data_IF_356966883579
#
_entry.id   IF_356966883579
#
_cell.length_a   1.000
_cell.length_b   1.000
_cell.length_c   1.000
_cell.angle_alpha   90.00
_cell.angle_beta   90.00
_cell.angle_gamma   90.00
#
_symmetry.space_group_name_H-M   'P 1'
#
loop_
_entity.id
_entity.type
_entity.pdbx_description
1 polymer ?
#
# COMPACT_ATOMS: atom_id res chain seq x y z
N UNK A 1 3.92 24.26 30.61
CA UNK A 1 3.60 25.07 29.80
C UNK A 1 2.70 26.53 30.13
N UNK A 2 2.66 26.40 31.62
CA UNK A 2 1.85 27.38 31.93
C UNK A 2 2.55 29.07 31.78
N UNK A 3 3.63 29.06 32.04
CA UNK A 3 4.28 30.21 31.76
C UNK A 3 5.29 30.27 30.38
N UNK A 4 5.03 29.72 29.07
CA UNK A 4 5.31 29.68 28.08
C UNK A 4 4.72 31.00 26.81
N UNK A 5 5.21 32.02 26.39
CA UNK A 5 4.46 32.60 25.70
C UNK A 5 3.43 31.94 24.77
N UNK A 6 2.62 32.67 23.85
CA UNK A 6 1.66 32.41 23.37
C UNK A 6 2.40 32.07 21.69
N UNK A 7 3.32 32.68 21.57
CA UNK A 7 4.41 32.61 19.94
C UNK A 7 5.15 31.42 20.65
N UNK A 8 5.68 31.30 21.65
CA UNK A 8 6.82 30.29 21.84
C UNK A 8 5.85 28.92 21.74
N UNK A 9 4.19 29.03 22.21
CA UNK A 9 3.42 27.47 22.19
C UNK A 9 3.25 27.21 20.71
N UNK A 10 2.96 28.36 19.84
CA UNK A 10 2.61 27.71 18.64
C UNK A 10 3.74 27.63 17.92
N UNK A 11 5.45 27.84 18.28
CA UNK A 11 6.41 27.39 17.43
C UNK A 11 6.86 26.22 17.76
N UNK A 12 6.30 25.50 18.64
CA UNK A 12 6.39 24.31 19.66
C UNK A 12 5.44 23.73 18.30
N UNK A 13 3.88 24.15 18.71
CA UNK A 13 2.99 23.02 17.38
C UNK A 13 3.94 22.88 16.24
N UNK A 14 4.21 24.08 15.60
CA UNK A 14 4.58 23.85 14.40
C UNK A 14 5.94 23.21 14.26
N UNK A 15 6.80 23.05 14.92
CA UNK A 15 8.17 22.05 15.51
C UNK A 15 7.42 20.71 15.29
N UNK A 16 6.23 20.31 16.30
CA UNK A 16 5.46 19.13 16.39
C UNK A 16 4.92 18.74 14.96
N UNK A 17 4.30 19.31 14.53
CA UNK A 17 3.90 18.71 13.06
C UNK A 17 5.00 18.78 11.84
N UNK A 18 6.06 19.49 11.73
CA UNK A 18 6.90 19.14 11.23
C UNK A 18 7.35 17.86 11.21
N UNK A 19 7.83 17.15 12.51
CA UNK A 19 8.43 15.92 12.86
C UNK A 19 7.70 15.21 12.67
N UNK A 20 6.00 15.20 12.47
CA UNK A 20 4.81 14.22 12.81
C UNK A 20 4.78 13.91 10.93
N UNK A 21 5.11 15.11 10.37
CA UNK A 21 5.12 15.11 8.86
C UNK A 21 6.32 14.29 8.19
N UNK A 22 7.35 14.97 8.89
CA UNK A 22 8.74 14.24 8.27
C UNK A 22 8.56 12.77 8.53
N UNK A 23 8.23 12.65 9.82
CA UNK A 23 8.36 11.19 10.29
C UNK A 23 7.11 9.80 9.18
N UNK A 24 5.76 10.55 8.76
CA UNK A 24 4.96 10.02 7.95
C UNK A 24 5.48 10.19 6.46
N UNK A 25 6.11 10.87 6.06
CA UNK A 25 6.67 10.76 4.75
C UNK A 25 7.78 9.92 4.52
N UNK A 26 8.59 9.33 5.88
CA UNK A 26 9.71 8.43 6.07
C UNK A 26 9.19 7.35 5.39
N UNK A 27 7.83 6.91 6.92
CA UNK A 27 7.33 5.78 7.10
C UNK A 27 6.82 5.71 5.54
N UNK A 28 5.96 6.40 4.82
CA UNK A 28 5.73 6.41 3.71
C UNK A 28 6.79 5.81 3.04
N UNK A 29 8.07 5.88 2.48
CA UNK A 29 8.75 6.29 1.19
C UNK A 29 9.54 4.76 2.07
N UNK A 30 9.57 4.06 3.38
CA UNK A 30 9.80 3.09 3.69
C UNK A 30 8.92 2.01 3.10
N UNK A 31 7.46 2.09 2.94
CA UNK A 31 6.88 0.86 3.02
C UNK A 31 6.28 1.10 0.90
N UNK A 32 6.88 2.56 0.45
CA UNK A 32 6.30 1.98 -0.89
C UNK A 32 7.94 1.39 -1.72
N UNK A 33 8.91 1.24 -0.85
CA UNK A 33 10.10 0.63 -1.15
C UNK A 33 10.04 -1.05 -1.05
N UNK A 34 9.38 -1.26 0.56
CA UNK A 34 8.68 -2.85 0.80
C UNK A 34 8.07 -3.46 0.17
N UNK A 35 7.08 -2.78 -0.48
CA UNK A 35 6.17 -2.43 -1.10
C UNK A 35 6.37 -3.24 -2.70
N UNK A 36 7.50 -2.45 -3.12
CA UNK A 36 8.30 -2.91 -4.63
C UNK A 36 8.63 -3.98 -4.75
N UNK A 37 9.86 -4.41 -3.57
CA UNK A 37 10.24 -5.65 -3.26
C UNK A 37 9.61 -7.21 -3.48
N UNK A 38 8.47 -6.62 -2.80
CA UNK A 38 7.67 -7.78 -1.97
C UNK A 38 6.61 -8.22 -3.71
N UNK A 39 6.73 -7.09 -4.35
CA UNK A 39 6.02 -7.25 -6.22
C UNK A 39 7.38 -7.59 -6.82
N UNK A 40 8.46 -7.23 -6.62
CA UNK A 40 9.21 -7.80 -7.71
C UNK A 40 9.74 -9.82 -6.83
N UNK A 41 9.78 -9.90 -5.78
CA UNK A 41 9.91 -11.35 -5.30
C UNK A 41 8.90 -11.94 -5.76
N UNK A 42 7.46 -11.66 -5.72
CA UNK A 42 6.03 -12.65 -5.86
C UNK A 42 6.19 -12.69 -7.25
N UNK A 43 6.59 -11.53 -8.13
CA UNK A 43 6.62 -11.66 -9.85
C UNK A 43 7.40 -13.16 -10.77
N UNK A 44 8.55 -12.85 -9.79
CA UNK A 44 9.90 -13.42 -9.83
C UNK A 44 9.89 -15.14 -9.69
N UNK A 45 8.86 -15.17 -8.28
CA UNK A 45 8.14 -16.65 -7.96
C UNK A 45 7.54 -17.04 -8.84
N UNK A 46 6.56 -16.25 -9.09
CA UNK A 46 5.46 -16.49 -9.93
C UNK A 46 5.72 -17.26 -11.08
N UNK A 47 6.59 -16.02 -12.11
CA UNK A 47 7.49 -16.34 -13.25
C UNK A 47 7.60 -17.86 -13.80
N UNK A 48 8.83 -17.98 -12.61
CA UNK A 48 9.56 -19.15 -12.85
C UNK A 48 8.78 -20.29 -12.43
N UNK A 49 8.00 -20.18 -11.51
CA UNK A 49 6.80 -21.14 -11.02
C UNK A 49 5.90 -21.90 -12.25
N UNK A 50 5.09 -20.47 -13.08
CA UNK A 50 4.54 -20.49 -14.31
C UNK A 50 5.02 -21.09 -15.37
N UNK A 51 6.21 -20.91 -15.39
CA UNK A 51 7.56 -21.78 -16.59
C UNK A 51 8.07 -23.31 -15.94
N UNK A 52 7.87 -23.65 -14.78
CA UNK A 52 8.74 -24.92 -14.33
C UNK A 52 7.18 -25.85 -14.59
N UNK A 53 6.02 -25.08 -14.29
CA UNK A 53 4.46 -25.89 -14.65
C UNK A 53 4.46 -26.06 -15.89
N UNK A 54 4.83 -24.94 -17.04
CA UNK A 54 4.56 -25.01 -18.46
C UNK A 54 5.80 -26.66 -18.88
N UNK A 55 6.46 -25.98 -18.68
CA UNK A 55 7.75 -27.37 -19.46
C UNK A 55 7.56 -28.95 -18.89
N UNK A 56 6.82 -29.06 -17.33
CA UNK A 56 6.26 -29.90 -17.40
C UNK A 56 5.32 -30.92 -18.16
N UNK A 57 4.09 -29.75 -17.79
CA UNK A 57 2.71 -30.09 -18.92
C UNK A 57 3.08 -30.17 -20.38
N UNK A 58 4.19 -30.06 -20.97
CA UNK A 58 4.83 -29.93 -22.31
C UNK A 58 5.33 -31.33 -22.19
N UNK A 59 6.03 -31.69 -21.15
CA UNK A 59 6.91 -33.24 -21.07
C UNK A 59 5.29 -34.16 -20.77
N UNK A 60 4.76 -34.04 -20.19
CA UNK A 60 3.46 -34.72 -20.19
C UNK A 60 2.71 -35.01 -21.00
N UNK A 61 2.28 -34.03 -22.48
CA UNK A 61 2.02 -34.49 -23.75
C UNK A 61 2.82 -35.38 -24.21
N UNK A 62 4.04 -35.07 -24.24
CA UNK A 62 4.74 -36.29 -25.04
C UNK A 62 5.06 -37.71 -24.31
N UNK A 63 4.95 -37.74 -23.15
CA UNK A 63 4.83 -38.95 -22.34
C UNK A 63 3.56 -39.33 -22.81
N UNK A 64 2.09 -38.59 -22.85
CA UNK A 64 0.76 -39.36 -23.29
C UNK A 64 0.94 -39.60 -24.54
N UNK A 65 1.99 -39.38 -25.47
CA UNK A 65 2.08 -39.60 -27.04
C UNK A 65 2.67 -41.00 -27.07
N UNK A 66 3.43 -40.71 -26.25
CA UNK A 66 4.47 -42.30 -26.07
C UNK A 66 3.96 -43.36 -25.46
N UNK A 67 2.76 -43.08 -24.79
CA UNK A 67 1.63 -44.08 -24.17
C UNK A 67 1.04 -44.54 -24.92
N UNK A 68 0.03 -43.84 -25.68
CA UNK A 68 -0.69 -43.79 -27.18
C UNK A 68 0.05 -45.13 -27.88
N UNK A 69 1.16 -44.53 -28.45
CA UNK A 69 2.11 -45.10 -29.34
C UNK A 69 2.68 -46.24 -28.43
N UNK A 70 2.50 -47.12 -27.43
CA UNK A 70 3.36 -48.33 -26.62
C UNK A 70 1.98 -48.63 -26.26
N UNK A 71 0.57 -48.67 -26.16
CA UNK A 71 -0.56 -48.92 -26.32
C UNK A 71 -0.90 -49.64 -27.85
N UNK A 72 -0.50 -49.03 -28.49
CA UNK A 72 -0.53 -49.55 -30.08
C UNK A 72 0.21 -50.50 -30.62
N UNK A 73 1.45 -50.45 -29.77
CA UNK A 73 2.69 -51.41 -29.90
C UNK A 73 2.40 -52.85 -29.07
N UNK A 74 1.86 -52.64 -27.78
CA UNK A 74 1.22 -53.92 -27.15
C UNK A 74 -0.05 -54.18 -27.75
N UNK A 75 -1.05 -53.61 -28.63
CA UNK A 75 -1.86 -54.27 -29.41
C UNK A 75 -1.39 -54.98 -30.78
N UNK A 76 0.15 -55.10 -30.65
CA UNK A 76 0.56 -55.79 -32.44
C UNK A 76 0.16 -55.29 -33.08
N UNK A 77 -0.31 -53.64 -33.78
CA UNK A 77 -0.18 -53.12 -34.58
C UNK A 77 1.56 -52.61 -35.35
N UNK A 78 1.97 -52.39 -34.43
CA UNK A 78 3.47 -52.36 -34.53
C UNK A 78 4.53 -53.08 -33.96
N UNK A 79 5.46 -53.10 -34.31
CA UNK A 79 6.81 -53.93 -34.03
C UNK A 79 7.03 -52.54 -32.65
N UNK A 80 7.89 -52.51 -31.75
CA UNK A 80 8.69 -52.48 -30.74
C UNK A 80 9.47 -51.45 -31.48
N UNK A 81 10.06 -51.27 -32.85
CA UNK A 81 11.34 -51.05 -33.24
C UNK A 81 10.60 -49.75 -34.03
N UNK A 82 9.33 -49.90 -34.76
CA UNK A 82 8.76 -49.30 -35.24
C UNK A 82 7.94 -48.05 -34.84
N UNK A 83 7.72 -48.67 -33.52
CA UNK A 83 6.63 -48.02 -32.80
C UNK A 83 7.50 -46.40 -32.18
N UNK A 84 8.87 -47.48 -32.01
CA UNK A 84 10.16 -46.26 -31.60
C UNK A 84 10.33 -45.41 -32.55
N UNK A 85 10.23 -45.62 -33.54
CA UNK A 85 10.73 -44.88 -34.85
C UNK A 85 9.37 -44.20 -35.28
N UNK A 86 8.25 -44.56 -35.21
CA UNK A 86 7.25 -43.08 -35.28
C UNK A 86 7.04 -42.16 -34.13
N UNK A 87 7.45 -42.36 -32.81
CA UNK A 87 7.89 -41.94 -31.65
C UNK A 87 8.52 -40.94 -31.92
N UNK A 88 9.65 -41.65 -32.36
CA UNK A 88 11.04 -40.28 -32.68
C UNK A 88 10.90 -39.24 -33.98
N UNK A 89 9.57 -39.55 -34.35
CA UNK A 89 9.78 -38.75 -35.96
C UNK A 89 8.70 -37.41 -35.92
N UNK A 90 7.49 -37.75 -34.80
CA UNK A 90 6.65 -37.38 -34.55
C UNK A 90 7.54 -36.03 -33.21
N UNK A 91 7.89 -36.76 -32.17
CA UNK A 91 8.42 -36.21 -31.24
C UNK A 91 9.48 -34.86 -31.85
N UNK A 92 10.42 -35.06 -33.25
CA UNK A 92 11.12 -34.46 -33.70
C UNK A 92 10.68 -33.43 -34.14
N UNK A 93 9.44 -33.23 -34.62
CA UNK A 93 8.72 -32.28 -35.42
C UNK A 93 8.25 -31.88 -34.36
N UNK A 94 7.91 -31.83 -33.01
CA UNK A 94 6.97 -30.82 -32.22
C UNK A 94 7.20 -29.84 -31.88
N UNK A 95 7.14 -29.22 -31.82
CA UNK A 95 7.17 -27.65 -31.77
C UNK A 95 6.14 -26.93 -30.45
N UNK A 96 6.28 -26.00 -30.06
CA UNK A 96 5.30 -25.03 -28.66
C UNK A 96 6.41 -24.05 -28.73
N UNK A 97 5.34 -23.08 -28.28
CA UNK A 97 5.88 -21.68 -27.74
C UNK A 97 6.52 -20.99 -28.86
N UNK A 98 7.59 -20.18 -28.29
CA UNK A 98 8.47 -19.12 -29.36
C UNK A 98 9.85 -20.45 -29.54
N UNK A 99 9.28 -21.50 -30.57
CA UNK A 99 10.72 -22.01 -30.85
C UNK A 99 10.74 -23.70 -29.71
N UNK A 100 10.25 -23.87 -28.67
CA UNK A 100 10.36 -24.44 -27.87
C UNK A 100 10.47 -26.30 -28.87
N UNK A 101 11.12 -27.05 -28.11
CA UNK A 101 11.66 -28.31 -29.15
C UNK A 101 11.78 -29.26 -27.64
N UNK A 102 11.29 -30.29 -27.89
CA UNK A 102 11.78 -31.89 -27.51
C UNK A 102 12.69 -32.28 -27.89
N UNK A 103 13.59 -32.80 -26.73
CA UNK A 103 14.71 -33.92 -27.05
C UNK A 103 14.43 -35.32 -26.32
N UNK A 104 14.86 -36.21 -27.01
CA UNK A 104 14.80 -37.71 -26.10
C UNK A 104 16.55 -38.57 -26.28
N UNK A 105 16.41 -39.31 -24.64
CA UNK A 105 17.65 -39.65 -24.87
C UNK A 105 17.25 -41.32 -24.43
N UNK A 106 18.21 -42.27 -24.30
CA UNK A 106 17.82 -43.23 -23.62
C UNK A 106 18.96 -43.45 -22.23
N UNK A 107 18.69 -44.19 -21.30
CA UNK A 107 18.95 -43.58 -20.14
C UNK A 107 20.56 -44.19 -19.78
N UNK A 108 21.04 -44.69 -21.32
CA UNK A 108 22.78 -44.45 -21.19
C UNK A 108 23.03 -43.64 -21.54
N UNK A 109 22.71 -42.58 -22.33
CA UNK A 109 22.86 -41.53 -22.67
C UNK A 109 23.02 -41.57 -24.11
N UNK A 110 22.64 -42.27 -25.15
CA UNK A 110 22.26 -42.54 -26.45
C UNK A 110 21.31 -41.19 -27.00
N UNK A 111 21.48 -40.30 -27.51
CA UNK A 111 20.23 -39.14 -28.37
C UNK A 111 19.49 -40.02 -29.42
N UNK A 112 18.25 -39.48 -29.16
CA UNK A 112 17.34 -40.25 -30.08
C UNK A 112 16.71 -39.41 -31.16
N UNK A 113 16.35 -38.16 -30.49
CA UNK A 113 15.74 -37.34 -31.28
C UNK A 113 16.24 -35.53 -30.22
N UNK A 114 16.31 -34.55 -31.03
CA UNK A 114 17.69 -33.65 -30.99
C UNK A 114 17.65 -32.44 -32.34
N UNK A 115 15.99 -32.19 -32.33
CA UNK A 115 15.89 -31.15 -33.86
C UNK A 115 16.49 -31.82 -34.89
N UNK A 116 16.75 -33.09 -35.04
CA UNK A 116 17.21 -34.05 -36.33
C UNK A 116 19.26 -33.22 -37.04
N UNK A 117 19.58 -33.00 -35.41
CA UNK A 117 20.74 -32.73 -35.37
C UNK A 117 21.89 -33.93 -35.95
N UNK A 118 22.89 -33.69 -36.01
CA UNK A 118 24.13 -34.92 -36.26
C UNK A 118 24.30 -35.46 -34.86
N UNK A 119 23.65 -34.80 -33.57
CA UNK A 119 24.16 -35.74 -32.53
C UNK A 119 23.19 -36.52 -32.45
N UNK A 120 21.89 -37.16 -32.96
CA UNK A 120 21.53 -37.99 -32.96
C UNK A 120 21.59 -39.62 -33.29
N UNK A 121 21.72 -40.60 -32.32
CA UNK A 121 22.25 -41.65 -32.49
C UNK A 121 23.87 -41.46 -32.03
N UNK A 122 24.35 -40.54 -31.52
CA UNK A 122 25.44 -40.63 -30.42
C UNK A 122 25.23 -40.84 -29.06
N UNK A 123 26.09 -40.93 -28.55
CA UNK A 123 26.17 -41.05 -26.89
C UNK A 123 26.73 -39.65 -26.31
N UNK A 124 25.66 -38.65 -25.71
CA UNK A 124 26.20 -37.62 -25.27
C UNK A 124 26.05 -37.80 -23.86
N UNK A 125 26.04 -38.63 -22.99
CA UNK A 125 26.08 -38.72 -21.58
C UNK A 125 27.15 -37.71 -20.67
N UNK A 126 28.42 -37.69 -21.72
CA UNK A 126 29.31 -36.69 -21.00
C UNK A 126 29.21 -35.23 -21.84
N UNK A 127 28.50 -34.68 -22.40
CA UNK A 127 27.94 -33.51 -22.71
C UNK A 127 28.39 -32.50 -21.41
N UNK A 128 29.02 -31.51 -21.43
CA UNK A 128 29.12 -30.65 -20.61
C UNK A 128 28.37 -29.29 -20.99
N UNK A 129 27.84 -28.41 -20.56
CA UNK A 129 27.69 -26.98 -20.37
C UNK A 129 28.56 -26.23 -20.80
N UNK A 130 28.86 -24.63 -21.04
CA UNK A 130 29.97 -24.04 -20.76
C UNK A 130 30.55 -23.50 -19.48
N UNK A 131 29.89 -24.11 -18.58
CA UNK A 131 30.32 -23.90 -17.44
C UNK A 131 30.94 -24.97 -16.67
N UNK A 132 31.29 -26.39 -17.33
CA UNK A 132 31.20 -27.79 -17.04
C UNK A 132 30.73 -28.47 -16.52
N UNK A 133 29.30 -28.39 -16.31
CA UNK A 133 28.42 -29.10 -15.79
C UNK A 133 27.96 -29.81 -16.77
N UNK A 134 27.64 -31.28 -16.05
CA UNK A 134 27.56 -32.47 -16.59
C UNK A 134 26.31 -32.48 -17.40
N UNK A 135 25.72 -31.52 -17.82
CA UNK A 135 23.94 -31.22 -18.10
C UNK A 135 22.92 -32.57 -18.25
N UNK A 136 23.92 -33.25 -19.12
CA UNK A 136 23.11 -34.34 -20.28
C UNK A 136 23.05 -35.95 -19.09
N UNK A 137 23.93 -35.74 -17.92
CA UNK A 137 23.84 -36.85 -17.13
C UNK A 137 22.85 -36.48 -16.07
N UNK A 138 22.89 -35.15 -15.91
CA UNK A 138 21.96 -34.96 -14.58
C UNK A 138 20.65 -35.14 -15.12
N UNK A 139 20.74 -34.62 -16.43
CA UNK A 139 18.78 -34.70 -17.01
C UNK A 139 18.54 -36.30 -16.37
N UNK A 140 19.13 -37.14 -17.15
CA UNK A 140 19.08 -38.51 -17.01
C UNK A 140 19.08 -38.86 -15.73
N UNK A 141 19.64 -38.65 -14.94
CA UNK A 141 19.87 -38.77 -13.42
C UNK A 141 18.30 -38.65 -12.67
N UNK A 142 18.05 -36.94 -12.73
CA UNK A 142 16.74 -36.78 -12.46
C UNK A 142 15.27 -37.64 -13.15
N UNK A 143 14.93 -37.42 -14.57
CA UNK A 143 14.62 -38.53 -14.85
C UNK A 143 13.87 -39.86 -14.63
N UNK A 144 15.81 -40.38 -14.37
CA UNK A 144 15.80 -42.03 -14.13
C UNK A 144 15.29 -42.60 -12.67
N UNK A 145 16.15 -41.77 -11.60
CA UNK A 145 16.21 -42.06 -10.12
C UNK A 145 14.72 -41.19 -9.50
N UNK A 146 14.55 -40.14 -10.21
CA UNK A 146 13.78 -39.16 -9.56
C UNK A 146 11.72 -39.33 -10.48
N UNK A 147 11.98 -40.11 -11.60
CA UNK A 147 11.10 -40.15 -12.05
C UNK A 147 10.65 -38.94 -12.76
N UNK A 148 11.03 -37.54 -13.10
CA UNK A 148 11.21 -36.38 -13.34
C UNK A 148 11.53 -35.98 -12.64
N UNK A 149 12.20 -34.49 -13.19
CA UNK A 149 12.82 -33.13 -12.48
C UNK A 149 13.42 -32.44 -13.40
N UNK A 150 13.97 -31.12 -12.72
CA UNK A 150 13.99 -30.08 -13.32
C UNK A 150 15.51 -29.88 -12.78
N UNK A 151 16.22 -29.74 -14.41
CA UNK A 151 17.69 -28.91 -14.55
C UNK A 151 18.02 -28.32 -14.96
N UNK A 152 18.98 -27.23 -14.27
CA UNK A 152 19.30 -25.33 -14.68
C UNK A 152 20.89 -26.14 -15.59
N UNK A 153 20.88 -25.71 -16.37
CA UNK A 153 22.69 -25.36 -17.05
C UNK A 153 22.51 -24.35 -18.34
N UNK A 154 23.46 -24.08 -18.61
CA UNK A 154 23.84 -23.04 -19.60
C UNK A 154 23.66 -23.74 -20.78
N UNK A 155 23.11 -23.16 -22.17
CA UNK A 155 22.99 -23.61 -23.60
C UNK A 155 22.81 -22.43 -24.26
N UNK A 156 23.55 -22.58 -25.65
CA UNK A 156 23.22 -21.84 -26.66
C UNK A 156 21.99 -21.76 -26.94
N UNK A 157 21.24 -20.06 -27.51
CA UNK A 157 19.95 -20.78 -28.48
C UNK A 157 20.44 -20.86 -29.55
N UNK A 158 19.16 -21.22 -30.15
CA UNK A 158 19.16 -21.60 -31.78
C UNK A 158 19.70 -20.40 -32.68
N UNK A 159 20.62 -20.57 -33.54
CA UNK A 159 21.50 -19.58 -33.90
C UNK A 159 22.72 -18.94 -33.00
N UNK A 160 22.73 -18.68 -32.02
CA UNK A 160 23.54 -18.51 -31.03
C UNK A 160 25.07 -19.03 -30.82
N UNK A 161 25.74 -18.48 -30.52
CA UNK A 161 27.00 -19.26 -29.60
C UNK A 161 27.18 -18.98 -28.56
N UNK A 162 26.54 -17.80 -27.95
CA UNK A 162 26.39 -17.47 -26.34
C UNK A 162 26.10 -18.38 -25.99
N UNK A 163 26.22 -18.87 -24.24
CA UNK A 163 25.24 -19.28 -23.85
C UNK A 163 24.37 -18.74 -22.62
N UNK A 164 23.51 -18.89 -22.83
CA UNK A 164 22.13 -18.53 -22.02
C UNK A 164 22.15 -19.71 -21.05
N UNK A 165 20.96 -18.83 -19.79
CA UNK A 165 20.74 -19.87 -18.89
C UNK A 165 19.42 -20.89 -19.09
N UNK A 166 18.99 -21.93 -19.02
CA UNK A 166 18.19 -22.81 -19.58
C UNK A 166 17.87 -23.60 -18.59
N UNK A 167 16.92 -23.57 -18.50
CA UNK A 167 15.53 -24.67 -17.43
C UNK A 167 15.42 -25.63 -18.17
N UNK A 168 15.09 -27.01 -18.04
CA UNK A 168 14.17 -28.02 -18.35
C UNK A 168 13.73 -28.95 -17.26
N UNK A 169 12.64 -29.26 -18.00
CA UNK A 169 11.99 -30.71 -16.90
C UNK A 169 12.39 -31.86 -18.15
N UNK A 170 12.42 -32.99 -17.60
CA UNK A 170 12.62 -33.77 -18.36
C UNK A 170 12.19 -35.67 -17.14
N UNK A 171 11.26 -36.27 -17.81
CA UNK A 171 11.04 -37.40 -17.17
C UNK A 171 11.14 -38.46 -18.28
N UNK A 172 10.65 -39.64 -17.56
CA UNK A 172 11.72 -41.09 -17.78
C UNK A 172 10.30 -41.83 -18.40
N UNK A 173 10.38 -41.97 -19.81
CA UNK A 173 9.85 -43.10 -20.37
C UNK A 173 9.92 -44.53 -20.34
N UNK A 174 9.47 -45.39 -18.96
CA UNK A 174 10.38 -46.76 -18.97
C UNK A 174 10.21 -47.75 -19.89
N UNK A 175 8.73 -47.66 -20.52
CA UNK A 175 8.38 -48.91 -21.66
C UNK A 175 9.27 -48.41 -23.39
N UNK A 176 10.16 -47.50 -23.24
CA UNK A 176 10.87 -47.14 -24.46
C UNK A 176 12.41 -47.29 -24.17
N UNK A 177 12.88 -46.88 -22.46
CA UNK A 177 14.17 -46.58 -21.68
C UNK A 177 14.17 -45.32 -22.61
N UNK A 178 13.55 -44.54 -22.33
CA UNK A 178 13.72 -42.49 -23.21
C UNK A 178 13.60 -41.75 -21.77
N UNK A 179 14.41 -40.99 -21.89
CA UNK A 179 14.06 -39.51 -21.05
C UNK A 179 14.01 -38.68 -21.86
N UNK A 180 12.62 -37.91 -21.99
CA UNK A 180 11.71 -37.09 -22.77
C UNK A 180 12.31 -36.05 -21.83
N UNK A 181 12.83 -34.79 -22.65
CA UNK A 181 13.06 -33.76 -21.76
C UNK A 181 12.42 -32.46 -22.83
N UNK A 182 12.05 -31.10 -22.06
CA UNK A 182 11.88 -29.72 -22.89
C UNK A 182 12.46 -28.57 -22.05
N UNK A 183 12.93 -27.21 -22.52
CA UNK A 183 13.12 -26.34 -21.57
C UNK A 183 13.61 -25.22 -22.60
N UNK A 184 13.74 -24.20 -21.93
CA UNK A 184 13.86 -23.30 -22.08
C UNK A 184 14.90 -22.22 -21.55
N UNK A 185 15.16 -21.14 -22.37
CA UNK A 185 15.98 -20.25 -21.79
C UNK A 185 15.33 -19.01 -20.58
N UNK A 186 15.76 -18.88 -19.24
CA UNK A 186 15.20 -18.04 -18.61
C UNK A 186 15.57 -16.39 -18.36
N UNK A 187 16.99 -16.57 -18.89
CA UNK A 187 17.21 -14.95 -18.98
C UNK A 187 15.87 -13.82 -19.63
N UNK A 188 15.02 -14.24 -20.12
CA UNK A 188 13.99 -13.15 -20.47
C UNK A 188 12.60 -13.09 -19.23
N UNK A 189 13.08 -14.32 -18.06
CA UNK A 189 12.33 -13.64 -16.54
C UNK A 189 13.25 -12.84 -16.40
N UNK A 190 14.42 -12.89 -15.79
CA UNK A 190 15.40 -12.08 -15.42
C UNK A 190 15.32 -10.85 -15.81
N UNK A 191 15.62 -10.60 -17.57
CA UNK A 191 15.29 -9.23 -18.40
C UNK A 191 13.65 -8.42 -17.83
N UNK A 192 12.82 -9.37 -17.64
CA UNK A 192 11.28 -9.02 -17.43
C UNK A 192 11.26 -8.34 -15.80
N UNK A 193 12.00 -8.87 -15.20
CA UNK A 193 12.17 -8.26 -13.78
C UNK A 193 13.11 -7.15 -13.64
N UNK A 194 14.27 -6.98 -14.31
CA UNK A 194 14.85 -6.31 -14.19
C UNK A 194 14.39 -4.77 -14.97
N UNK A 195 13.64 -4.72 -16.10
CA UNK A 195 12.95 -3.87 -16.29
C UNK A 195 11.62 -3.56 -15.79
N UNK A 196 10.98 -4.40 -15.14
CA UNK A 196 9.90 -3.63 -14.29
C UNK A 196 10.48 -3.23 -12.92
N UNK A 197 11.85 -3.68 -12.55
CA UNK A 197 12.52 -3.30 -11.54
C UNK A 197 12.83 -1.76 -11.33
N UNK A 198 13.30 -1.94 -12.90
CA UNK A 198 13.59 -0.20 -13.39
C UNK A 198 12.22 0.48 -13.68
N UNK A 199 11.48 0.22 -13.77
CA UNK A 199 9.69 0.80 -14.27
C UNK A 199 9.09 1.22 -12.51
N UNK A 200 9.26 0.12 -12.20
CA UNK A 200 9.01 0.41 -10.98
C UNK A 200 9.62 1.36 -9.52
N UNK A 201 11.31 1.65 -9.90
CA UNK A 201 12.29 2.28 -9.43
C UNK A 201 11.54 3.64 -9.44
N UNK A 202 11.77 3.93 -11.45
CA UNK A 202 11.04 5.27 -11.83
C UNK A 202 10.00 5.55 -11.21
N UNK A 203 9.15 4.98 -10.85
CA UNK A 203 8.14 5.23 -10.52
C UNK A 203 7.65 5.70 -9.10
N UNK A 204 8.35 4.81 -8.21
CA UNK A 204 8.87 5.14 -6.78
C UNK A 204 9.18 6.19 -6.23
N UNK A 205 10.64 6.66 -7.00
CA UNK A 205 11.30 7.85 -7.19
C UNK A 205 10.20 9.35 -6.86
N UNK A 206 9.88 9.41 -8.83
CA UNK A 206 8.44 10.19 -9.02
C UNK A 206 7.68 10.70 -7.84
N UNK A 207 7.24 9.34 -7.46
CA UNK A 207 5.96 10.03 -6.14
C UNK A 207 6.49 9.77 -4.64
N UNK A 208 7.92 9.58 -4.56
CA UNK A 208 8.73 9.83 -3.46
C UNK A 208 8.93 11.69 -3.30
N UNK A 209 9.69 12.03 -4.90
CA UNK A 209 9.20 13.27 -5.12
C UNK A 209 7.97 14.08 -4.69
N UNK A 210 6.95 13.70 -5.36
CA UNK A 210 6.03 14.64 -5.33
C UNK A 210 5.35 14.67 -4.14
N UNK A 211 5.52 13.18 -3.13
CA UNK A 211 4.78 13.16 -1.67
C UNK A 211 5.72 14.60 -0.90
N UNK A 212 7.35 14.49 -1.35
CA UNK A 212 7.79 14.95 -0.45
C UNK A 212 7.57 17.05 -0.76
N UNK A 213 7.44 16.89 -2.04
CA UNK A 213 7.38 18.65 -2.17
C UNK A 213 5.52 18.80 -1.49
N UNK A 214 5.03 18.48 -1.82
CA UNK A 214 3.54 18.10 -1.59
C UNK A 214 3.27 18.67 0.01
N UNK A 215 4.52 17.56 0.94
CA UNK A 215 4.70 17.39 2.27
C UNK A 215 5.29 19.11 2.20
N UNK A 216 6.05 19.63 1.83
CA UNK A 216 6.98 20.80 1.88
C UNK A 216 6.02 21.69 1.64
N UNK A 217 4.89 22.07 0.80
CA UNK A 217 3.78 23.13 0.33
C UNK A 217 2.74 22.94 1.23
N UNK A 218 2.70 21.69 1.88
CA UNK A 218 1.46 21.46 3.39
C UNK A 218 2.04 22.42 4.45
N UNK A 219 3.67 22.08 4.54
CA UNK A 219 4.26 22.72 5.99
C UNK A 219 4.80 24.03 5.54
N UNK A 220 4.74 24.86 4.21
CA UNK A 220 4.60 26.12 4.18
C UNK A 220 3.24 26.62 4.53
N UNK A 221 2.57 26.29 3.74
CA UNK A 221 1.06 26.72 4.26
C UNK A 221 0.53 26.73 5.81
N UNK A 222 1.12 25.40 6.84
CA UNK A 222 0.82 25.95 7.54
C UNK A 222 1.42 26.44 8.37
N UNK A 223 2.81 26.44 8.39
CA UNK A 223 3.60 27.68 8.84
C UNK A 223 3.11 29.05 8.16
N UNK A 224 2.77 29.37 7.19
CA UNK A 224 2.09 30.78 7.32
C UNK A 224 1.26 31.09 7.70
N UNK A 225 -0.04 29.96 7.82
CA UNK A 225 -1.29 30.27 8.43
C UNK A 225 -0.97 30.23 10.38
N UNK A 226 0.38 29.53 10.57
CA UNK A 226 0.64 29.72 12.34
C UNK A 226 1.21 31.19 12.06
N UNK A 227 1.62 31.27 11.85
CA UNK A 227 2.41 32.75 11.64
C UNK A 227 1.56 33.84 11.47
N UNK A 228 0.57 33.74 10.68
CA UNK A 228 -0.58 34.71 10.36
C UNK A 228 -1.33 34.94 11.70
N UNK A 229 -1.76 33.69 12.41
CA UNK A 229 -2.39 33.70 13.49
C UNK A 229 -1.43 34.25 14.60
N UNK A 230 0.11 34.09 14.82
CA UNK A 230 0.85 33.88 15.86
C UNK A 230 0.66 35.81 16.11
N UNK A 231 0.55 36.28 14.71
CA UNK A 231 0.99 38.07 14.56
C UNK A 231 -0.46 38.36 14.83
N UNK A 232 -1.61 38.22 14.42
CA UNK A 232 -2.59 38.52 14.63
C UNK A 232 -3.00 38.64 16.59
N UNK A 233 -2.83 37.24 16.88
CA UNK A 233 -2.97 37.03 18.12
C UNK A 233 -2.25 37.63 19.37
N UNK A 234 -0.70 38.33 18.79
CA UNK A 234 0.41 38.65 19.96
C UNK A 234 -0.08 40.21 19.57
N UNK A 235 -0.63 40.64 18.46
CA UNK A 235 -1.04 42.23 17.93
C UNK A 235 -2.39 42.63 19.06
N UNK A 236 -3.51 41.35 18.84
CA UNK A 236 -4.34 41.83 19.52
C UNK A 236 -4.13 42.02 20.69
N UNK A 237 -3.21 40.76 21.63
CA UNK A 237 -3.05 40.76 23.08
C UNK A 237 -2.31 42.19 23.79
N UNK A 238 -1.31 42.37 22.76
CA UNK A 238 -0.69 43.84 22.85
C UNK A 238 -1.74 45.08 23.09
N UNK A 239 -2.56 45.08 21.97
CA UNK A 239 -3.17 46.53 22.25
C UNK A 239 -4.44 46.05 23.52
N UNK A 240 -4.90 45.31 23.62
CA UNK A 240 -5.53 44.90 25.32
C UNK A 240 -4.85 45.01 26.14
N UNK A 241 -3.38 44.84 26.45
CA UNK A 241 -2.60 45.04 26.98
C UNK A 241 -2.44 46.49 27.60
N UNK A 242 -2.07 46.85 26.21
CA UNK A 242 -1.80 48.77 26.44
C UNK A 242 -2.89 49.49 27.10
N UNK A 243 -4.21 49.26 26.41
CA UNK A 243 -5.09 49.80 26.91
C UNK A 243 -5.67 48.96 28.49
N UNK A 244 -5.23 48.04 28.82
CA UNK A 244 -5.52 47.55 30.54
C UNK A 244 -4.51 48.70 31.24
N UNK A 245 -3.16 49.05 30.62
CA UNK A 245 -2.34 49.50 31.12
C UNK A 245 -2.80 51.23 31.45
N UNK A 246 -3.43 51.66 29.96
CA UNK A 246 -3.89 52.70 30.26
C UNK A 246 -5.22 53.18 31.42
N UNK A 247 -5.78 52.32 31.96
CA UNK A 247 -6.98 52.17 32.12
C UNK A 247 -6.36 51.70 34.18
N UNK A 248 -5.86 51.13 34.04
CA UNK A 248 -4.81 50.96 35.54
C UNK A 248 -4.31 52.03 35.87
N UNK A 249 -3.59 53.12 35.00
CA UNK A 249 -3.27 54.46 35.34
C UNK A 249 -3.97 55.17 35.35
N UNK A 250 -5.24 55.03 35.30
CA UNK A 250 -6.47 55.57 35.75
C UNK A 250 -6.58 56.86 34.86
N UNK A 251 -6.27 56.47 33.78
CA UNK A 251 -6.80 57.34 31.87
C UNK A 251 -8.35 56.59 31.22
N UNK A 252 -9.19 56.82 31.28
CA UNK A 252 -10.55 56.57 31.57
C UNK A 252 -10.93 57.45 30.06
N UNK A 253 -10.24 58.26 29.70
CA UNK A 253 -10.46 59.48 28.77
C UNK A 253 -10.18 58.58 27.18
N UNK A 254 -9.51 57.68 27.57
CA UNK A 254 -8.56 57.10 26.17
C UNK A 254 -9.63 56.02 25.76
N UNK A 255 -10.37 56.09 24.40
CA UNK A 255 -11.02 54.85 23.65
C UNK A 255 -10.32 53.62 23.09
N UNK A 256 -10.93 52.70 23.56
CA UNK A 256 -10.13 51.66 22.63
C UNK A 256 -9.98 51.75 20.76
N UNK A 257 -9.50 51.47 20.49
CA UNK A 257 -9.37 51.48 18.96
C UNK A 257 -10.48 51.21 18.49
N UNK A 258 -11.02 51.71 17.21
CA UNK A 258 -12.32 51.40 16.85
C UNK A 258 -11.87 49.91 15.45
N UNK A 259 -10.38 49.38 15.26
CA UNK A 259 -10.50 48.67 14.65
C UNK A 259 -10.67 47.46 15.06
N UNK A 260 -10.37 47.52 16.98
CA UNK A 260 -10.74 45.95 17.74
C UNK A 260 -11.80 46.26 18.18
N UNK A 261 -12.51 47.40 18.11
CA UNK A 261 -14.27 47.10 18.62
C UNK A 261 -15.53 46.57 17.22
N UNK A 262 -14.30 47.21 16.27
CA UNK A 262 -15.25 46.30 14.96
C UNK A 262 -15.50 44.79 14.85
N UNK A 263 -14.17 44.29 15.84
CA UNK A 263 -13.80 42.91 15.30
C UNK A 263 -14.95 41.80 15.84
N UNK A 264 -15.43 40.81 14.99
CA UNK A 264 -16.36 39.97 15.32
C UNK A 264 -15.48 38.42 15.95
N UNK A 265 -14.77 38.74 16.46
CA UNK A 265 -13.96 37.54 17.25
C UNK A 265 -13.59 37.26 18.65
N UNK A 266 -13.48 36.42 19.17
CA UNK A 266 -13.07 36.97 20.98
C UNK A 266 -12.41 38.05 21.42
N UNK A 267 -11.46 38.25 20.49
CA UNK A 267 -10.83 39.87 20.61
C UNK A 267 -11.44 41.04 20.55
N UNK A 268 -12.13 40.74 20.04
CA UNK A 268 -13.48 42.20 19.58
C UNK A 268 -14.08 42.13 20.49
N UNK A 269 -14.83 41.16 20.99
CA UNK A 269 -15.68 40.68 22.59
C UNK A 269 -14.98 41.32 23.33
N UNK A 270 -13.92 40.75 23.78
CA UNK A 270 -12.77 41.69 24.97
C UNK A 270 -12.49 42.82 24.83
N UNK A 271 -12.31 42.59 23.72
CA UNK A 271 -12.52 44.92 23.71
C UNK A 271 -13.49 45.68 23.56
N UNK A 272 -14.66 45.32 23.49
CA UNK A 272 -15.71 45.58 23.56
C UNK A 272 -16.30 45.54 25.03
N UNK A 273 -16.03 44.29 25.78
CA UNK A 273 -15.93 44.12 27.22
C UNK A 273 -15.43 45.51 28.15
N UNK A 274 -13.95 45.58 27.45
CA UNK A 274 -13.28 46.44 28.22
C UNK A 274 -13.38 48.04 27.90
N UNK A 275 -13.96 48.39 26.57
CA UNK A 275 -15.05 49.61 26.41
C UNK A 275 -15.78 50.03 27.33
N UNK A 276 -16.98 48.97 27.47
CA UNK A 276 -18.32 48.63 28.16
C UNK A 276 -17.46 49.10 29.69
N UNK A 277 -16.46 48.65 30.16
CA UNK A 277 -15.68 48.49 31.24
C UNK A 277 -15.16 49.86 31.62
N UNK A 278 -14.54 50.53 30.63
CA UNK A 278 -13.72 51.87 30.89
C UNK A 278 -14.85 52.60 30.29
N UNK A 279 -16.01 52.70 29.90
CA UNK A 279 -17.22 53.59 29.95
C UNK A 279 -18.02 53.67 31.16
N UNK A 280 -18.66 52.57 31.58
CA UNK A 280 -19.02 52.19 32.57
C UNK A 280 -18.35 52.70 33.91
N UNK A 281 -16.75 53.05 34.33
CA UNK A 281 -16.12 53.68 35.33
C UNK A 281 -15.96 54.76 34.84
N UNK A 282 -15.58 55.58 33.86
CA UNK A 282 -15.69 56.56 33.26
C UNK A 282 -17.14 57.41 33.85
N UNK A 283 -18.34 57.04 32.97
CA UNK A 283 -19.40 57.53 33.57
C UNK A 283 -19.66 57.60 35.21
N UNK A 284 -19.07 56.78 35.93
CA UNK A 284 -18.85 56.45 37.20
C UNK A 284 -18.36 57.65 38.11
N UNK A 285 -17.31 57.38 37.26
CA UNK A 285 -16.20 59.02 37.93
C UNK A 285 -16.87 60.04 37.21
N UNK A 286 -17.75 60.13 36.18
CA UNK A 286 -17.92 61.52 35.75
C UNK A 286 -19.31 61.72 36.75
N UNK A 287 -20.25 60.63 37.43
CA UNK A 287 -21.27 60.48 38.42
C UNK A 287 -20.71 61.64 40.09
N UNK A 288 -19.22 60.54 40.07
CA UNK A 288 -18.60 61.58 41.43
C UNK A 288 -18.22 62.47 41.11
N UNK A 289 -17.77 62.69 40.25
CA UNK A 289 -17.37 64.37 40.00
C UNK A 289 -18.30 64.79 39.73
N UNK A 290 -19.57 64.65 39.50
CA UNK A 290 -21.01 65.23 39.38
C UNK A 290 -21.31 65.14 41.05
N UNK A 291 -21.17 64.34 41.75
CA UNK A 291 -21.92 64.09 43.08
C UNK A 291 -20.73 65.29 43.82
N UNK A 292 -19.20 64.73 43.86
CA UNK A 292 -18.44 65.87 44.66
C UNK A 292 -18.81 67.37 44.04
N UNK A 293 -19.29 67.95 43.09
CA UNK A 293 -19.55 69.16 42.86
C UNK A 293 -20.99 69.36 43.59
N UNK A 294 -21.71 68.35 43.81
CA UNK A 294 -22.88 68.23 44.28
C UNK A 294 -22.52 68.27 45.70
N UNK A 295 -21.45 67.71 46.63
CA UNK A 295 -20.90 67.67 48.23
C UNK A 295 -20.68 69.49 48.49
N UNK A 296 -19.77 69.82 47.45
CA UNK A 296 -19.66 71.42 47.58
C UNK A 296 -20.98 72.26 48.07
N UNK A 297 -21.93 71.74 47.23
CA UNK A 297 -23.47 72.39 47.54
C UNK A 297 -24.42 71.47 48.80
N UNK A 298 -23.73 70.64 49.22
CA UNK A 298 -24.54 69.71 50.14
C UNK A 298 -23.10 69.60 51.31
N UNK A 299 -22.20 70.29 51.19
CA UNK A 299 -21.78 70.64 52.65
C UNK A 299 -22.36 71.35 53.98
N UNK A 300 -23.80 71.98 53.17
CA UNK A 300 -25.38 72.71 54.02
C UNK A 300 -26.02 71.30 54.54
N UNK A 301 -25.85 69.95 53.90
CA UNK A 301 -26.77 69.02 54.33
C UNK A 301 -25.68 67.83 54.82
N UNK A 302 -24.85 68.00 55.55
CA UNK A 302 -23.65 66.67 55.58
C UNK A 302 -24.23 65.64 56.44
N UNK A 303 -25.46 66.05 57.33
CA UNK A 303 -26.07 64.98 57.75
C UNK A 303 -26.73 63.74 56.95
N UNK A 304 -27.59 64.20 55.95
CA UNK A 304 -28.68 63.41 54.96
C UNK A 304 -27.26 62.66 53.80
N UNK A 305 -26.16 62.97 53.54
CA UNK A 305 -25.31 62.32 52.47
C UNK A 305 -24.12 61.41 53.25
N UNK A 306 -24.05 61.04 54.32
CA UNK A 306 -23.34 60.24 55.32
C UNK A 306 -23.99 58.87 55.20
N UNK A 307 -25.59 58.94 54.73
CA UNK A 307 -26.09 57.78 55.12
C UNK A 307 -26.49 57.21 53.56
N UNK A 308 -26.56 58.51 52.37
CA UNK A 308 -26.22 57.67 51.36
C UNK A 308 -24.99 57.46 50.54
N UNK A 309 -23.90 57.92 50.91
CA UNK A 309 -22.36 56.99 51.28
C UNK A 309 -22.37 55.19 51.69
N UNK A 310 -22.78 55.36 52.61
CA UNK A 310 -22.82 53.66 53.09
C UNK A 310 -23.62 52.78 52.09
N UNK A 311 -24.61 53.84 51.46
CA UNK A 311 -25.41 52.91 50.41
C UNK A 311 -24.82 52.60 49.25
N UNK A 312 -23.65 53.55 48.84
CA UNK A 312 -22.54 53.40 47.29
C UNK A 312 -21.99 52.20 47.73
N UNK A 313 -21.23 52.30 49.48
CA UNK A 313 -20.15 50.92 49.56
C UNK A 313 -20.93 50.02 49.70
N UNK A 314 -21.71 49.79 49.61
CA UNK A 314 -22.56 48.52 49.99
C UNK A 314 -22.87 48.31 48.29
N UNK A 315 -23.35 48.77 47.37
CA UNK A 315 -23.33 48.30 46.24
C UNK A 315 -22.04 48.09 45.36
N UNK A 316 -21.03 48.86 45.67
CA UNK A 316 -19.76 48.62 44.80
C UNK A 316 -19.31 47.51 45.52
N UNK A 317 -19.25 46.96 46.77
CA UNK A 317 -19.05 45.64 47.77
C UNK A 317 -19.95 44.24 46.69
N UNK A 318 -20.58 44.37 46.40
CA UNK A 318 -22.23 43.97 45.66
C UNK A 318 -21.32 43.40 44.36
N UNK A 319 -20.97 44.47 43.53
CA UNK A 319 -20.27 44.61 41.88
C UNK A 319 -19.06 44.13 42.31
N UNK A 320 -18.53 44.26 43.53
CA UNK A 320 -17.06 43.44 43.36
C UNK A 320 -17.32 41.89 43.82
N UNK A 321 -18.57 40.82 44.38
CA UNK A 321 -18.61 39.83 44.26
C UNK A 321 -18.87 39.75 43.45
N UNK A 322 -19.62 39.98 42.43
CA UNK A 322 -20.13 39.74 41.13
C UNK A 322 -18.89 39.75 40.13
N UNK A 323 -18.10 40.83 40.63
CA UNK A 323 -17.02 40.62 39.34
C UNK A 323 -15.82 39.79 39.58
N UNK A 324 -15.80 38.99 41.31
CA UNK A 324 -14.92 37.70 41.61
C UNK A 324 -15.89 36.72 41.12
N UNK A 325 -17.54 36.37 41.05
CA UNK A 325 -18.10 35.27 40.61
C UNK A 325 -17.32 35.20 39.11
N UNK A 326 -18.09 36.35 37.74
CA UNK A 326 -17.31 36.18 36.35
C UNK A 326 -16.24 36.00 36.27
N UNK A 327 -15.04 36.42 37.11
CA UNK A 327 -13.41 35.91 37.20
C UNK A 327 -13.55 34.17 37.41
N UNK A 328 -14.17 33.46 38.02
CA UNK A 328 -14.87 32.12 38.87
C UNK A 328 -15.37 31.47 37.58
N UNK A 329 -16.18 32.10 37.02
CA UNK A 329 -16.92 31.26 35.51
C UNK A 329 -15.99 31.90 34.12
N UNK A 330 -15.26 32.91 34.38
CA UNK A 330 -14.25 32.55 32.85
C UNK A 330 -13.00 31.79 33.48
N UNK A 331 -12.74 31.44 34.54
CA UNK A 331 -11.68 30.51 34.98
C UNK A 331 -11.86 28.73 34.59
N UNK A 332 -13.65 28.92 35.15
CA UNK A 332 -14.15 27.72 34.52
C UNK A 332 -14.37 27.40 33.23
N UNK A 333 -14.61 28.42 32.85
CA UNK A 333 -14.36 28.19 30.64
C UNK A 333 -13.49 27.93 30.50
N UNK A 334 -12.30 28.86 31.09
CA UNK A 334 -10.85 28.28 30.39
C UNK A 334 -10.32 26.56 30.80
N UNK A 335 -10.96 26.40 32.08
CA UNK A 335 -10.54 24.35 32.25
C UNK A 335 -11.48 24.07 31.05
N UNK A 336 -12.81 24.46 31.07
CA UNK A 336 -13.63 23.69 30.00
C UNK A 336 -13.02 23.66 28.88
N UNK A 337 -12.35 24.57 28.19
CA UNK A 337 -11.86 24.77 26.94
C UNK A 337 -10.65 23.76 26.82
N UNK A 338 -9.59 24.28 27.94
CA UNK A 338 -8.61 23.04 28.17
C UNK A 338 -9.29 21.41 27.90
N UNK A 339 -10.40 21.04 28.45
CA UNK A 339 -10.69 19.89 29.00
C UNK A 339 -11.08 19.31 27.39
N UNK A 340 -11.91 20.45 26.41
CA UNK A 340 -12.43 20.34 24.94
C UNK A 340 -10.88 20.26 24.52
N UNK A 341 -9.83 21.08 24.58
CA UNK A 341 -8.67 20.79 23.92
C UNK A 341 -8.16 19.66 23.74
N UNK A 342 -7.99 19.06 25.33
CA UNK A 342 -7.62 17.25 25.67
C UNK A 342 -8.38 16.52 24.74
N UNK A 343 -9.96 16.43 24.80
CA UNK A 343 -10.72 15.45 24.10
C UNK A 343 -10.33 15.65 22.89
N UNK A 344 -10.21 17.56 22.00
CA UNK A 344 -9.97 17.46 20.35
C UNK A 344 -8.28 16.65 20.34
N UNK A 345 -7.63 16.52 21.66
CA UNK A 345 -6.50 15.93 21.48
C UNK A 345 -6.41 14.56 21.01
N UNK A 346 -7.12 13.94 22.18
CA UNK A 346 -7.60 12.38 22.27
C UNK A 346 -8.42 12.03 21.02
N UNK A 347 -9.30 12.58 19.91
CA UNK A 347 -10.00 12.67 19.39
C UNK A 347 -9.10 12.32 17.85
N UNK A 348 -8.17 13.40 18.23
CA UNK A 348 -7.02 13.39 16.66
C UNK A 348 -6.14 11.89 16.76
N UNK A 349 -5.91 11.92 18.43
CA UNK A 349 -4.82 10.51 18.06
C UNK A 349 -5.99 9.14 17.94
N UNK A 350 -7.09 9.34 18.43
CA UNK A 350 -8.54 8.06 17.93
C UNK A 350 -8.36 8.24 16.55
N UNK A 351 -8.86 9.24 15.98
CA UNK A 351 -8.73 9.56 14.21
C UNK A 351 -7.50 8.92 13.65
N UNK A 352 -5.79 8.81 13.79
CA UNK A 352 -5.12 9.05 13.90
C UNK A 352 -4.36 7.34 14.05
N UNK A 353 -5.19 6.50 14.96
CA UNK A 353 -5.74 5.41 15.33
C UNK A 353 -6.17 4.11 14.45
N UNK A 354 -7.12 4.77 13.92
CA UNK A 354 -8.43 4.28 13.00
C UNK A 354 -8.26 4.48 11.52
N UNK A 355 -7.36 5.54 11.23
CA UNK A 355 -6.88 5.76 9.97
C UNK A 355 -5.70 4.63 9.68
N UNK A 356 -5.06 4.55 11.21
CA UNK A 356 -3.91 3.45 10.44
C UNK A 356 -4.27 1.95 10.60
N UNK A 357 -5.48 1.89 11.92
CA UNK A 357 -6.25 0.48 11.51
C UNK A 357 -6.89 0.23 10.32
N UNK A 358 -7.60 1.10 9.60
CA UNK A 358 -7.95 1.41 8.10
C UNK A 358 -7.11 1.05 6.91
N UNK A 359 -6.45 1.90 7.10
CA UNK A 359 -4.94 1.61 6.55
C UNK A 359 -4.21 -0.61 6.28
N UNK A 360 -4.79 -1.05 7.81
CA UNK A 360 -4.03 -2.11 8.07
C UNK A 360 -4.80 -3.31 7.56
N UNK A 361 -6.61 -2.72 7.70
CA UNK A 361 -7.41 -3.28 7.01
C UNK A 361 -7.39 -2.99 5.55
N UNK A 362 -7.63 -2.12 5.51
CA UNK A 362 -7.22 -2.11 3.53
C UNK A 362 -5.78 -2.71 3.13
N UNK A 363 -5.44 -3.09 3.46
CA UNK A 363 -4.02 -4.29 3.18
C UNK A 363 -4.12 -5.54 3.36
N UNK A 364 -4.82 -5.78 4.50
CA UNK A 364 -5.73 -7.65 4.67
C UNK A 364 -6.95 -7.32 3.41
N UNK A 365 -7.95 -6.35 3.26
CA UNK A 365 -8.49 -6.90 2.45
C UNK A 365 -7.48 -6.59 0.46
N UNK A 366 -6.66 -5.88 0.76
CA UNK A 366 -5.70 -6.28 -0.51
C UNK A 366 -4.82 -7.65 -1.19
N UNK A 367 -5.10 -8.18 0.83
CA UNK A 367 -4.05 -9.59 0.33
C UNK A 367 -5.47 -10.89 0.53
N UNK A 368 -6.45 -10.37 0.85
CA UNK A 368 -7.31 -11.11 0.87
C UNK A 368 -7.92 -10.78 -0.49
N UNK A 369 -8.23 -10.08 -1.59
CA UNK A 369 -8.46 -9.99 -3.16
C UNK A 369 -6.93 -10.27 -3.53
N UNK A 370 -6.15 -10.28 -3.43
CA UNK A 370 -5.06 -11.32 -4.34
C UNK A 370 -5.36 -12.27 -3.74
N UNK A 371 -5.55 -12.85 -2.57
CA UNK A 371 -6.19 -14.75 -2.26
C UNK A 371 -6.75 -14.87 -3.31
N UNK A 372 -7.79 -14.11 -3.17
CA UNK A 372 -9.33 -14.52 -4.15
C UNK A 372 -9.13 -14.70 -5.78
N UNK A 373 -7.65 -13.59 -6.17
CA UNK A 373 -7.73 -13.63 -7.58
C UNK A 373 -7.26 -14.82 -7.72
N UNK A 374 -5.97 -15.23 -7.02
CA UNK A 374 -5.26 -16.77 -6.94
C UNK A 374 -6.05 -17.78 -6.61
N UNK A 375 -7.02 -17.95 -5.73
CA UNK A 375 -8.18 -19.01 -5.76
C UNK A 375 -8.94 -18.85 -7.05
N UNK A 376 -9.43 -17.63 -7.30
CA UNK A 376 -10.45 -17.58 -8.56
C UNK A 376 -9.57 -18.14 -10.06
N UNK A 377 -7.89 -18.04 -9.95
CA UNK A 377 -7.19 -18.27 -10.96
C UNK A 377 -6.96 -19.48 -10.89
N UNK A 378 -6.75 -20.47 -9.82
CA UNK A 378 -7.04 -21.80 -9.35
C UNK A 378 -8.43 -22.44 -9.70
N UNK A 379 -9.36 -21.84 -9.58
CA UNK A 379 -9.99 -21.96 -9.51
C UNK A 379 -10.89 -22.09 -11.26
N UNK A 380 -10.56 -21.26 -11.77
CA UNK A 380 -10.39 -21.11 -13.26
C UNK A 380 -9.86 -21.85 -13.89
N UNK A 381 -8.50 -23.12 -13.19
CA UNK A 381 -7.50 -23.65 -13.84
C UNK A 381 -8.54 -25.28 -13.66
N UNK A 382 -9.11 -25.18 -12.06
CA UNK A 382 -9.88 -26.63 -11.94
C UNK A 382 -11.15 -25.94 -12.98
N UNK A 383 -11.56 -25.53 -13.37
CA UNK A 383 -12.47 -25.50 -14.24
C UNK A 383 -12.22 -25.97 -15.66
N UNK A 384 -10.92 -25.07 -15.90
CA UNK A 384 -10.95 -25.77 -17.01
C UNK A 384 -10.25 -27.41 -17.28
N UNK A 385 -9.84 -27.54 -16.18
CA UNK A 385 -9.36 -29.16 -16.24
C UNK A 385 -11.09 -30.41 -16.34
N UNK A 386 -11.56 -29.34 -15.66
CA UNK A 386 -12.98 -29.94 -15.33
C UNK A 386 -13.42 -29.59 -16.73
N UNK A 387 -13.59 -28.50 -17.43
CA UNK A 387 -14.08 -28.92 -18.17
C UNK A 387 -13.52 -29.64 -19.98
N UNK A 388 -12.18 -29.94 -19.51
CA UNK A 388 -11.84 -30.86 -20.22
C UNK A 388 -11.91 -32.69 -19.98
N UNK A 389 -12.05 -32.82 -18.64
CA UNK A 389 -12.48 -34.09 -18.31
C UNK A 389 -13.88 -33.68 -18.69
N UNK A 390 -14.72 -33.26 -18.86
CA UNK A 390 -16.11 -33.32 -18.90
C UNK A 390 -15.94 -33.55 -20.90
N UNK A 391 -15.31 -32.79 -21.56
CA UNK A 391 -15.53 -32.83 -23.28
C UNK A 391 -14.60 -33.97 -23.27
N UNK A 392 -13.60 -35.36 -22.42
CA UNK A 392 -13.43 -36.38 -22.35
C UNK A 392 -14.23 -37.45 -22.63
N UNK A 393 -14.93 -37.11 -21.19
CA UNK A 393 -16.71 -37.86 -20.85
C UNK A 393 -17.76 -38.29 -21.90
N UNK A 394 -17.39 -36.38 -22.21
CA UNK A 394 -18.66 -36.64 -23.00
C UNK A 394 -18.18 -37.37 -24.41
N UNK A 395 -16.88 -37.24 -24.61
CA UNK A 395 -16.39 -37.72 -26.47
C UNK A 395 -16.43 -39.06 -26.19
N UNK A 396 -15.90 -39.82 -25.17
CA UNK A 396 -16.26 -41.22 -24.76
C UNK A 396 -17.94 -41.48 -24.52
N UNK A 397 -18.67 -40.51 -24.07
CA UNK A 397 -19.94 -40.88 -23.82
C UNK A 397 -20.99 -41.01 -25.36
N UNK A 398 -19.85 -40.51 -26.06
CA UNK A 398 -20.63 -40.00 -27.76
C UNK A 398 -20.16 -41.38 -28.29
N UNK A 399 -18.68 -41.48 -28.37
CA UNK A 399 -18.28 -42.75 -28.44
C UNK A 399 -19.06 -44.11 -28.52
N UNK A 400 -19.27 -43.90 -26.84
CA UNK A 400 -20.10 -45.27 -26.40
C UNK A 400 -21.68 -45.41 -26.91
N UNK A 401 -21.93 -44.04 -27.02
CA UNK A 401 -23.18 -44.15 -27.66
C UNK A 401 -23.20 -44.32 -28.87
N UNK A 402 -22.47 -43.97 -29.93
CA UNK A 402 -22.22 -43.92 -31.59
C UNK A 402 -21.87 -46.31 -31.66
N UNK A 403 -21.36 -47.11 -30.58
CA UNK A 403 -21.43 -47.78 -30.48
C UNK A 403 -23.16 -48.71 -29.87
N UNK A 404 -23.71 -48.04 -29.22
CA UNK A 404 -25.02 -48.40 -29.30
C UNK A 404 -25.97 -48.37 -29.94
N UNK A 405 -25.99 -47.39 -31.03
CA UNK A 405 -26.81 -46.64 -32.48
C UNK A 405 -25.87 -48.52 -33.14
N UNK A 406 -24.24 -48.25 -33.24
CA UNK A 406 -24.03 -49.49 -34.07
C UNK A 406 -24.88 -51.07 -33.45
N UNK A 407 -25.19 -51.06 -32.23
CA UNK A 407 -25.69 -52.13 -31.48
C UNK A 407 -26.98 -52.56 -31.80
N UNK A 408 -27.45 -51.38 -32.04
CA UNK A 408 -29.31 -51.01 -32.57
C UNK A 408 -29.19 -51.35 -33.81
N UNK A 409 -28.33 -50.76 -34.59
CA UNK A 409 -28.35 -51.12 -36.52
C UNK A 409 -27.72 -52.64 -36.63
N UNK A 410 -27.05 -53.31 -35.86
CA UNK A 410 -27.36 -54.80 -36.11
C UNK A 410 -28.21 -55.44 -35.46
N UNK A 411 -29.28 -55.06 -34.38
CA UNK A 411 -30.50 -55.24 -33.78
C UNK A 411 -31.75 -55.52 -34.56
N UNK A 412 -31.78 -54.49 -35.89
CA UNK A 412 -32.35 -54.38 -36.58
C UNK A 412 -32.51 -54.68 -37.76
N UNK A 413 -31.15 -55.35 -37.80
CA UNK A 413 -30.71 -56.68 -39.27
C UNK A 413 -31.11 -57.49 -38.88
N UNK A 414 -31.36 -58.73 -37.47
CA UNK A 414 -31.85 -59.74 -37.22
C UNK A 414 -33.47 -60.12 -37.07
#
# INVERSE_FOLDING_TARGET
MKNIKVRTKLTIIVALVLVLVASESFISIQNMNQLKNKALDTMDTSSRQNYDDSIKEQVGVVISLLSEINNEYKAGRYSLDEAKKIAADEIRQMRYGNGGYFWVDQSDGKNIVLLGNSTEGTNRMNTKDAEGYQMVKEIIRVAVQDGGGYTDYVFPKEGETEPSPKRSYSEYFKPFDWVVGTGNYTDYIDTAIAQQDEEFTSYASSKAISLILCSVCMLIVVAILVALIAIDITKSLRKIKEQFEVIAGGNFATKMQQPMLKRKDDFGQLANALETMRESVRNLLAQVKSEAANIDKVVETIDTNVYNLNAEIEDVSATTEELAASSEETAASAEQINGMTQQIEEAAREIAIRAQDGATESQDIHKRAVKTKDDTVENRQKIKQMMSDIRVNLEQALEDAKVVDQFVYLLTLS
#
